data_IF_563920661031
#
_entry.id   IF_563920661031
#
_cell.length_a   1.000
_cell.length_b   1.000
_cell.length_c   1.000
_cell.angle_alpha   90.00
_cell.angle_beta   90.00
_cell.angle_gamma   90.00
#
_symmetry.space_group_name_H-M   'P 1'
#
loop_
_entity.id
_entity.type
_entity.pdbx_description
1 polymer ?
#
# COMPACT_ATOMS: atom_id res chain seq x y z
N UNK A 1 10.94 -2.49 15.92
CA UNK A 1 9.86 -4.32 15.43
C UNK A 1 10.42 -5.28 15.35
N UNK A 2 12.15 -5.14 14.88
CA UNK A 2 12.67 -7.01 14.78
C UNK A 2 12.59 -7.69 15.84
N UNK A 3 12.87 -7.42 17.25
CA UNK A 3 13.13 -7.79 18.45
C UNK A 3 11.39 -8.48 18.84
N UNK A 4 10.69 -7.58 18.78
CA UNK A 4 9.55 -8.14 18.59
C UNK A 4 8.88 -9.35 17.70
N UNK A 5 9.07 -8.94 16.21
CA UNK A 5 8.88 -9.87 15.83
C UNK A 5 9.31 -11.05 15.73
N UNK A 6 10.91 -10.94 16.21
CA UNK A 6 11.44 -12.53 16.41
C UNK A 6 10.80 -13.00 17.98
N UNK A 7 10.14 -12.28 19.09
CA UNK A 7 9.45 -13.32 19.89
C UNK A 7 8.12 -13.65 19.69
N UNK A 8 7.77 -13.36 18.82
CA UNK A 8 5.87 -13.08 18.46
C UNK A 8 6.45 -14.54 17.56
N UNK A 9 7.06 -14.36 16.22
CA UNK A 9 7.25 -15.88 15.92
C UNK A 9 7.89 -16.98 16.12
N UNK A 10 8.23 -16.83 17.92
CA UNK A 10 8.22 -18.33 18.19
C UNK A 10 6.98 -18.35 18.70
N UNK A 11 5.84 -17.63 19.28
CA UNK A 11 4.99 -18.11 19.51
C UNK A 11 4.01 -18.99 18.75
N UNK A 12 4.24 -17.46 17.70
CA UNK A 12 3.21 -17.98 16.50
C UNK A 12 3.63 -17.14 15.01
N UNK A 13 4.35 -18.39 14.24
CA UNK A 13 5.21 -17.78 13.19
C UNK A 13 4.16 -17.09 11.93
N UNK A 14 2.70 -17.18 11.81
CA UNK A 14 2.00 -16.80 10.79
C UNK A 14 2.03 -15.02 11.34
N UNK A 15 1.53 -15.08 12.52
CA UNK A 15 1.62 -13.67 13.29
C UNK A 15 2.92 -12.84 13.11
N UNK A 16 3.65 -13.50 13.21
CA UNK A 16 5.45 -12.90 13.15
C UNK A 16 5.42 -12.22 11.47
N UNK A 17 5.04 -12.90 10.55
CA UNK A 17 4.72 -13.00 9.57
C UNK A 17 4.14 -11.47 8.91
N UNK A 18 3.12 -11.44 9.57
CA UNK A 18 2.28 -10.18 9.62
C UNK A 18 3.02 -8.58 9.73
N UNK A 19 3.75 -9.41 10.74
CA UNK A 19 4.89 -7.98 11.17
C UNK A 19 5.77 -7.19 10.25
N UNK A 20 6.00 -8.54 9.29
CA UNK A 20 6.73 -7.79 8.30
C UNK A 20 6.42 -6.78 7.20
N UNK A 21 5.18 -6.78 7.09
CA UNK A 21 4.05 -5.81 6.24
C UNK A 21 4.68 -4.69 6.86
N UNK A 22 4.54 -4.26 8.27
CA UNK A 22 4.76 -2.93 9.13
C UNK A 22 6.52 -2.93 8.97
N UNK A 23 6.82 -3.81 9.23
CA UNK A 23 8.57 -3.23 8.94
C UNK A 23 9.14 -3.20 7.80
N UNK A 24 8.33 -3.26 6.71
CA UNK A 24 8.14 -3.00 5.12
C UNK A 24 8.23 -1.56 4.99
N UNK A 25 7.02 -0.97 5.36
CA UNK A 25 6.50 0.82 5.36
C UNK A 25 7.72 0.94 6.10
N UNK A 26 7.72 0.61 7.86
CA UNK A 26 8.67 1.70 8.29
C UNK A 26 10.08 1.83 7.56
N UNK A 27 10.62 1.00 6.90
CA UNK A 27 11.62 1.16 6.07
C UNK A 27 11.60 2.25 5.15
N UNK A 28 10.41 2.10 4.28
CA UNK A 28 10.21 2.69 3.15
C UNK A 28 9.77 4.33 3.81
N UNK A 29 9.31 4.63 5.10
CA UNK A 29 9.39 6.06 5.51
C UNK A 29 10.09 6.78 6.15
N UNK A 30 11.15 5.55 6.62
CA UNK A 30 12.68 5.32 7.30
C UNK A 30 13.41 6.17 6.23
N UNK A 31 13.44 5.84 5.45
CA UNK A 31 14.27 5.97 3.80
C UNK A 31 13.51 7.29 2.88
N UNK A 32 13.19 7.93 3.46
CA UNK A 32 11.94 8.98 2.60
C UNK A 32 12.08 8.46 1.03
N UNK A 33 11.19 7.46 0.80
CA UNK A 33 11.30 7.15 -0.38
C UNK A 33 9.65 7.98 -1.08
N UNK A 34 9.53 7.58 -2.45
CA UNK A 34 8.75 8.52 -2.94
C UNK A 34 6.96 8.18 -2.85
N UNK A 35 6.34 9.01 -2.87
CA UNK A 35 5.04 8.49 -2.78
C UNK A 35 4.65 7.34 -3.50
N UNK A 36 4.62 7.51 -4.55
CA UNK A 36 5.03 6.13 -6.13
C UNK A 36 4.98 4.94 -5.27
N UNK A 37 6.74 4.92 -4.67
CA UNK A 37 6.88 3.53 -4.11
C UNK A 37 6.33 3.34 -3.01
N UNK A 38 5.44 4.23 -2.19
CA UNK A 38 4.95 3.38 -0.85
C UNK A 38 3.36 3.02 -1.32
N UNK A 39 2.88 3.32 -2.43
CA UNK A 39 1.35 3.36 -2.95
C UNK A 39 1.57 2.23 -3.80
N UNK A 40 2.62 1.58 -4.14
CA UNK A 40 3.28 1.12 -5.49
C UNK A 40 2.99 -0.39 -4.14
N UNK A 41 3.91 -0.37 -2.94
CA UNK A 41 4.49 -0.87 -2.02
C UNK A 41 2.80 -1.86 -1.74
N UNK A 42 2.02 -0.87 -1.13
CA UNK A 42 0.99 -1.11 -0.61
C UNK A 42 -0.40 -1.99 -1.83
N UNK A 43 -0.54 -1.82 -3.04
CA UNK A 43 -0.97 -2.45 -4.19
C UNK A 43 -0.47 -3.94 -4.08
N UNK A 44 0.64 -3.93 -3.96
CA UNK A 44 1.15 -4.99 -3.92
C UNK A 44 0.92 -6.52 -2.89
N UNK A 45 1.38 -5.84 -2.11
CA UNK A 45 0.81 -6.70 -0.50
C UNK A 45 -0.43 -6.58 -0.07
N UNK A 46 -1.62 -5.61 -0.65
CA UNK A 46 -2.69 -6.31 -0.32
C UNK A 46 -3.38 -6.82 -1.47
N UNK A 47 -2.50 -7.27 -2.78
CA UNK A 47 -3.43 -7.71 -3.51
C UNK A 47 -4.71 -6.78 -4.27
N UNK A 48 -4.86 -5.58 -3.76
CA UNK A 48 -5.48 -4.55 -4.45
C UNK A 48 -4.84 -3.16 -5.15
N UNK A 49 -6.12 -2.76 -5.93
CA UNK A 49 -5.36 -1.78 -6.29
C UNK A 49 -5.43 -0.27 -5.30
N UNK A 50 -4.30 0.63 -5.55
CA UNK A 50 -3.68 1.19 -4.39
C UNK A 50 -3.88 3.10 -5.08
N UNK A 51 -4.07 3.66 -4.41
CA UNK A 51 -3.72 4.84 -5.19
C UNK A 51 -3.93 6.15 -3.99
N UNK A 52 -2.67 7.41 -4.54
CA UNK A 52 -2.79 8.50 -3.28
C UNK A 52 -3.34 9.41 -4.48
N UNK A 53 -4.09 10.51 -3.97
CA UNK A 53 -4.69 11.69 -4.27
C UNK A 53 -4.63 12.87 -3.91
N UNK A 54 -3.65 13.71 -4.35
CA UNK A 54 -3.77 14.76 -3.59
C UNK A 54 -4.39 15.89 -5.28
N UNK A 55 -4.16 17.22 -4.08
CA UNK A 55 -4.40 18.91 -5.57
C UNK A 55 -3.55 18.37 -6.25
N UNK A 56 -1.89 18.45 -6.31
CA UNK A 56 -1.24 18.50 -7.20
C UNK A 56 -0.43 17.17 -7.50
N UNK A 57 -0.75 16.00 -7.15
CA UNK A 57 -0.65 14.58 -8.13
C UNK A 57 -1.61 13.16 -7.40
N UNK A 58 -1.51 12.70 -8.53
CA UNK A 58 -2.77 11.84 -8.46
C UNK A 58 -1.63 10.16 -8.90
N UNK A 59 -1.90 9.54 -8.19
CA UNK A 59 -0.96 8.37 -8.19
C UNK A 59 -1.95 6.73 -8.59
N UNK A 60 -1.48 5.78 -8.80
CA UNK A 60 -2.32 4.90 -8.88
C UNK A 60 -1.44 3.59 -9.76
N UNK A 61 -1.45 2.34 -8.46
CA UNK A 61 -1.02 1.09 -9.09
C UNK A 61 -2.08 -0.03 -8.47
N UNK A 62 -1.94 -0.62 -9.82
CA UNK A 62 -2.58 -2.01 -9.98
C UNK A 62 -1.94 -3.22 -8.72
N UNK A 63 -2.89 -4.16 -8.35
CA UNK A 63 -2.36 -4.95 -7.56
C UNK A 63 -1.17 -5.67 -7.62
N UNK A 64 -0.66 -5.82 -8.80
CA UNK A 64 0.81 -6.43 -9.23
C UNK A 64 1.36 -5.28 -8.91
N UNK A 65 1.58 -4.13 -8.50
CA UNK A 65 2.42 -3.07 -8.60
C UNK A 65 2.64 -2.50 -9.83
N UNK A 66 2.16 -2.93 -11.20
CA UNK A 66 2.04 -2.12 -12.15
C UNK A 66 1.46 -0.27 -11.85
N UNK A 67 1.90 0.04 -12.62
CA UNK A 67 1.57 1.91 -12.50
C UNK A 67 -0.29 1.52 -13.74
N UNK A 68 -1.46 1.89 -12.72
CA UNK A 68 -3.00 1.67 -13.38
C UNK A 68 -2.62 3.25 -14.61
N UNK A 69 -3.69 3.31 -15.10
CA UNK A 69 -3.65 3.99 -16.20
C UNK A 69 -4.33 5.38 -15.01
N UNK A 70 -4.00 6.48 -16.42
CA UNK A 70 -3.79 7.98 -15.48
C UNK A 70 -5.26 8.13 -16.11
N UNK A 71 -6.54 7.88 -14.99
CA UNK A 71 -7.52 8.14 -15.20
C UNK A 71 -8.39 9.65 -14.82
N UNK A 72 -8.39 10.83 -15.24
CA UNK A 72 -8.98 12.02 -14.47
C UNK A 72 -9.15 11.92 -13.23
N UNK A 73 -9.24 12.61 -12.12
CA UNK A 73 -9.00 13.10 -10.81
C UNK A 73 -10.56 12.74 -10.12
N UNK A 74 -11.22 12.95 -11.21
CA UNK A 74 -13.01 13.06 -10.75
C UNK A 74 -13.37 12.09 -11.50
N UNK A 75 -12.85 11.01 -11.38
CA UNK A 75 -13.48 9.43 -12.02
C UNK A 75 -13.67 8.57 -10.56
N UNK A 76 -14.69 7.59 -10.59
CA UNK A 76 -14.32 7.03 -9.28
C UNK A 76 -13.37 6.21 -9.54
N UNK A 77 -13.05 5.80 -8.03
CA UNK A 77 -11.48 5.39 -7.21
C UNK A 77 -11.84 3.51 -7.66
N UNK A 78 -13.28 3.59 -7.81
CA UNK A 78 -13.55 2.32 -8.13
C UNK A 78 -13.55 1.88 -9.46
N UNK A 79 -12.61 0.92 -9.81
CA UNK A 79 -12.69 0.44 -11.16
C UNK A 79 -13.98 -0.78 -10.90
N UNK A 80 -15.39 0.16 -11.55
CA UNK A 80 -16.65 -0.80 -11.26
C UNK A 80 -16.17 -1.82 -12.47
N UNK A 81 -14.80 -2.26 -13.03
CA UNK A 81 -14.68 -3.43 -13.80
C UNK A 81 -13.48 -4.17 -13.27
N UNK A 82 -13.14 -4.28 -12.46
CA UNK A 82 -12.02 -5.09 -11.93
C UNK A 82 -12.70 -5.49 -10.34
N UNK A 83 -12.94 -7.04 -10.02
CA UNK A 83 -13.18 -7.46 -8.61
C UNK A 83 -12.45 -7.65 -7.54
N UNK A 84 -11.66 -6.47 -7.68
CA UNK A 84 -10.60 -6.08 -6.62
C UNK A 84 -11.07 -5.19 -5.44
N UNK A 85 -11.25 -4.76 -4.40
CA UNK A 85 -11.10 -4.00 -3.15
C UNK A 85 -9.97 -2.82 -3.79
N UNK A 86 -10.38 -1.45 -3.77
CA UNK A 86 -9.12 -0.69 -3.79
C UNK A 86 -8.86 0.06 -2.58
N UNK A 87 -7.92 0.04 -1.98
CA UNK A 87 -7.16 1.08 -0.88
C UNK A 87 -6.60 2.53 -1.28
N UNK A 88 -6.80 3.14 -0.20
CA UNK A 88 -6.62 4.86 -0.65
C UNK A 88 -5.19 5.30 0.31
N UNK A 89 -4.80 6.21 -0.09
CA UNK A 89 -3.57 6.35 0.96
C UNK A 89 -3.21 8.15 0.76
N UNK A 90 -2.93 8.66 1.83
CA UNK A 90 -3.10 10.69 1.34
C UNK A 90 -3.88 10.92 3.00
N UNK A 91 -3.74 12.40 3.21
CA UNK A 91 -4.67 12.75 4.28
C UNK A 91 -6.28 12.42 3.94
N UNK A 92 -6.93 11.91 5.04
CA UNK A 92 -8.15 11.51 4.48
C UNK A 92 -8.54 10.38 4.61
N UNK A 93 -7.54 9.24 4.31
CA UNK A 93 -7.95 7.62 4.56
C UNK A 93 -7.80 7.51 6.42
N UNK A 94 -9.23 7.00 6.60
CA UNK A 94 -10.02 6.55 7.79
C UNK A 94 -10.47 5.32 7.78
#
# INVERSE_FOLDING_TARGET
MHELRGRLSLLDPTAGDALKVIEYFDRLVASQVSIETLVRGAATLAHVNAGYNSPTRLVRFLAGGLQGPETDSTGPWTLANAGYRALRVGPGCR
#
